data_IF_654889915383
#
_entry.id   IF_654889915383
#
_cell.length_a   1.000
_cell.length_b   1.000
_cell.length_c   1.000
_cell.angle_alpha   90.00
_cell.angle_beta   90.00
_cell.angle_gamma   90.00
#
_symmetry.space_group_name_H-M   'P 1'
#
loop_
_entity.id
_entity.type
_entity.pdbx_description
1 polymer ?
#
# COMPACT_ATOMS: atom_id res chain seq x y z
N UNK A 1 -22.92 -40.53 -5.90
CA UNK A 1 -21.89 -39.55 -5.65
C UNK A 1 -21.24 -38.95 -7.21
N UNK A 2 -21.70 -37.95 -7.21
CA UNK A 2 -21.20 -37.11 -8.12
C UNK A 2 -19.64 -36.37 -8.11
N UNK A 3 -18.88 -36.52 -8.87
CA UNK A 3 -17.85 -35.84 -8.84
C UNK A 3 -18.05 -34.26 -8.96
N UNK A 4 -17.04 -33.89 -7.86
CA UNK A 4 -17.12 -32.57 -7.73
C UNK A 4 -16.19 -31.40 -8.89
N UNK A 5 -16.32 -30.99 -9.50
CA UNK A 5 -15.52 -30.86 -11.09
C UNK A 5 -14.61 -29.39 -10.15
N UNK A 6 -13.47 -29.34 -10.59
CA UNK A 6 -12.50 -28.29 -10.00
C UNK A 6 -12.74 -26.84 -10.95
N UNK A 7 -13.21 -25.82 -9.58
CA UNK A 7 -13.27 -24.52 -10.24
C UNK A 7 -11.99 -24.09 -11.41
N UNK A 8 -12.12 -24.18 -12.47
CA UNK A 8 -11.23 -23.48 -13.57
C UNK A 8 -10.63 -21.99 -13.02
N UNK A 9 -9.83 -21.53 -12.02
CA UNK A 9 -9.69 -20.62 -11.55
C UNK A 9 -9.21 -19.43 -13.50
N UNK A 10 -10.17 -18.62 -13.44
CA UNK A 10 -10.16 -18.09 -14.86
C UNK A 10 -9.05 -16.51 -14.08
N UNK A 11 -7.99 -16.56 -14.20
CA UNK A 11 -7.22 -15.33 -14.54
C UNK A 11 -7.51 -14.89 -15.48
N UNK A 12 -8.95 -14.18 -15.23
CA UNK A 12 -9.03 -13.22 -16.41
C UNK A 12 -8.02 -11.74 -16.65
N UNK A 13 -7.20 -12.41 -17.87
CA UNK A 13 -6.99 -11.00 -18.21
C UNK A 13 -7.67 -10.35 -18.99
N UNK A 14 -7.31 -8.75 -19.00
CA UNK A 14 -7.88 -8.00 -19.81
C UNK A 14 -8.93 -8.24 -20.74
N UNK A 15 -10.08 -8.32 -20.45
CA UNK A 15 -11.63 -8.63 -21.48
C UNK A 15 -11.45 -7.71 -22.33
N UNK A 16 -11.80 -8.11 -23.34
CA UNK A 16 -11.47 -7.53 -24.74
C UNK A 16 -12.77 -6.54 -24.67
N UNK A 17 -12.42 -5.19 -24.90
CA UNK A 17 -14.11 -4.59 -25.06
C UNK A 17 -15.20 -4.89 -26.26
N UNK A 18 -14.98 -5.42 -27.12
CA UNK A 18 -15.31 -5.81 -28.11
C UNK A 18 -16.17 -7.17 -27.77
N UNK A 19 -15.40 -8.09 -27.27
CA UNK A 19 -16.10 -9.24 -26.72
C UNK A 19 -17.38 -9.13 -25.62
N UNK A 20 -17.29 -7.90 -24.97
CA UNK A 20 -18.44 -7.86 -24.10
C UNK A 20 -19.80 -7.49 -24.46
N UNK A 21 -20.83 -8.29 -23.76
CA UNK A 21 -22.34 -7.96 -23.92
C UNK A 21 -22.29 -6.45 -23.65
N UNK A 22 -23.51 -6.17 -24.27
CA UNK A 22 -23.52 -4.70 -24.26
C UNK A 22 -24.10 -4.40 -22.62
N UNK A 23 -23.80 -3.24 -22.05
CA UNK A 23 -23.71 -3.01 -20.37
C UNK A 23 -25.67 -3.14 -20.24
N UNK A 24 -25.95 -3.54 -19.12
CA UNK A 24 -27.88 -3.85 -18.51
C UNK A 24 -27.35 -2.47 -18.14
N UNK A 25 -28.91 -2.15 -17.88
CA UNK A 25 -29.46 -1.22 -16.95
C UNK A 25 -28.71 -1.41 -15.61
N UNK A 26 -28.78 -2.34 -14.95
CA UNK A 26 -28.39 -2.36 -13.36
C UNK A 26 -26.68 -1.88 -13.66
N UNK A 27 -25.58 -1.60 -14.78
CA UNK A 27 -24.94 -1.27 -14.49
C UNK A 27 -24.81 0.05 -14.32
N UNK A 28 -26.19 1.01 -14.79
CA UNK A 28 -25.81 2.41 -14.01
C UNK A 28 -26.08 2.52 -12.37
N UNK A 29 -26.37 1.55 -11.65
CA UNK A 29 -26.51 1.72 -10.46
C UNK A 29 -24.95 1.47 -10.07
N UNK A 30 -23.79 1.00 -10.56
CA UNK A 30 -22.50 0.85 -10.02
C UNK A 30 -21.81 1.77 -10.76
N UNK A 31 -22.43 2.60 -11.76
CA UNK A 31 -20.94 3.77 -12.16
C UNK A 31 -20.73 4.57 -11.12
N UNK A 32 -21.80 5.14 -10.42
CA UNK A 32 -21.15 6.27 -9.22
C UNK A 32 -20.23 4.92 -8.22
N UNK A 33 -20.06 3.76 -8.20
CA UNK A 33 -19.59 2.95 -6.88
C UNK A 33 -18.33 2.86 -7.83
N UNK A 34 -18.36 2.56 -8.80
CA UNK A 34 -16.88 2.37 -9.75
C UNK A 34 -16.25 3.70 -9.36
N UNK A 35 -16.82 4.76 -9.86
CA UNK A 35 -16.45 6.07 -9.71
C UNK A 35 -15.36 6.35 -8.07
N UNK A 36 -15.75 5.93 -7.21
CA UNK A 36 -15.93 5.84 -5.98
C UNK A 36 -14.57 5.31 -5.77
N UNK A 37 -14.27 3.92 -6.23
CA UNK A 37 -13.53 3.12 -6.01
C UNK A 37 -12.36 3.92 -6.79
N UNK A 38 -12.76 3.89 -8.26
CA UNK A 38 -11.33 4.73 -9.09
C UNK A 38 -10.68 5.65 -8.67
N UNK A 39 -11.38 6.94 -7.76
CA UNK A 39 -11.06 7.64 -7.73
C UNK A 39 -10.21 7.64 -5.66
N UNK A 40 -10.81 6.28 -4.78
CA UNK A 40 -9.51 5.59 -3.63
C UNK A 40 -8.46 4.99 -4.39
N UNK A 41 -8.69 4.59 -5.75
CA UNK A 41 -7.37 3.98 -6.37
C UNK A 41 -6.49 5.27 -6.70
N UNK A 42 -6.87 6.59 -6.73
CA UNK A 42 -5.39 7.46 -7.14
C UNK A 42 -5.23 7.64 -5.89
N UNK A 43 -5.57 7.55 -4.55
CA UNK A 43 -4.63 7.73 -3.62
C UNK A 43 -3.44 7.24 -2.85
N UNK A 44 -3.67 5.87 -3.67
CA UNK A 44 -2.21 5.17 -3.41
C UNK A 44 -1.59 5.26 -4.28
N UNK A 45 -0.13 5.25 -3.77
CA UNK A 45 1.11 5.76 -4.41
C UNK A 45 2.09 4.61 -5.12
N UNK A 46 3.16 4.34 -5.67
CA UNK A 46 4.11 3.63 -6.24
C UNK A 46 3.26 2.39 -6.88
N UNK A 47 2.46 2.48 -7.20
CA UNK A 47 1.81 1.56 -8.40
C UNK A 47 2.49 1.19 -8.85
N UNK A 48 2.85 -0.50 -9.13
CA UNK A 48 3.60 -1.27 -10.95
C UNK A 48 2.73 -0.77 -11.82
N UNK A 49 3.36 -1.13 -12.95
CA UNK A 49 2.88 -1.14 -14.51
C UNK A 49 1.64 -1.86 -14.39
N UNK A 50 2.09 -3.25 -13.62
CA UNK A 50 0.76 -3.67 -14.19
C UNK A 50 -0.36 -3.29 -13.33
N UNK A 51 -0.69 -3.06 -12.42
CA UNK A 51 -1.63 -2.07 -11.06
C UNK A 51 -2.07 -0.82 -12.10
N UNK A 52 -1.20 -0.15 -12.52
CA UNK A 52 -1.02 1.22 -13.19
C UNK A 52 -2.63 0.57 -14.96
N UNK A 53 -2.04 -0.58 -15.72
CA UNK A 53 -2.65 -1.34 -16.44
C UNK A 53 -4.11 -1.66 -16.11
N UNK A 54 -4.50 -2.51 -14.93
CA UNK A 54 -5.63 -2.68 -14.36
C UNK A 54 -6.19 -1.55 -13.92
N UNK A 55 -5.85 -0.46 -13.40
CA UNK A 55 -6.58 0.72 -13.28
C UNK A 55 -7.50 1.46 -14.46
N UNK A 56 -6.13 1.63 -15.79
CA UNK A 56 -6.92 2.11 -16.82
C UNK A 56 -7.35 1.15 -17.42
N UNK A 57 -7.66 -0.02 -17.65
CA UNK A 57 -8.22 -1.21 -17.76
C UNK A 57 -9.87 -0.89 -17.09
N UNK A 58 -9.61 -1.25 -16.11
CA UNK A 58 -10.88 -0.81 -15.46
C UNK A 58 -11.97 0.86 -15.90
N UNK A 59 -11.09 1.53 -15.50
CA UNK A 59 -11.48 2.89 -16.14
C UNK A 59 -11.96 2.83 -17.87
N UNK A 60 -11.08 2.31 -18.64
CA UNK A 60 -11.75 1.74 -20.01
C UNK A 60 -13.52 1.35 -19.93
N UNK A 61 -13.66 0.33 -18.90
CA UNK A 61 -14.55 -0.38 -19.00
C UNK A 61 -16.14 0.56 -17.82
N UNK A 62 -15.48 1.79 -17.46
CA UNK A 62 -16.41 2.65 -16.71
C UNK A 62 -16.68 3.40 -17.67
N UNK A 63 -15.88 4.28 -18.69
CA UNK A 63 -16.49 5.39 -19.96
C UNK A 63 -17.16 4.29 -20.87
N UNK A 64 -17.35 2.79 -20.74
CA UNK A 64 -17.54 2.35 -21.91
C UNK A 64 -19.20 2.15 -21.24
N UNK A 65 -19.88 2.42 -19.79
CA UNK A 65 -21.13 1.70 -19.29
C UNK A 65 -20.88 0.75 -18.52
N UNK A 66 -19.78 -0.23 -18.46
CA UNK A 66 -19.90 -1.34 -18.01
C UNK A 66 -19.20 -1.29 -16.14
N UNK A 67 -20.49 -0.57 -15.73
CA UNK A 67 -20.47 -0.36 -14.49
C UNK A 67 -20.05 -1.17 -13.22
N UNK A 68 -20.76 -2.36 -13.41
CA UNK A 68 -20.37 -3.73 -12.35
C UNK A 68 -19.04 -4.36 -12.82
N UNK A 69 -18.59 -4.43 -13.69
CA UNK A 69 -17.29 -5.34 -14.20
C UNK A 69 -16.54 -4.17 -13.79
N UNK A 70 -16.17 -2.91 -14.02
CA UNK A 70 -15.73 -1.35 -13.48
C UNK A 70 -15.09 -1.97 -12.10
N UNK A 71 -16.24 -1.60 -11.24
CA UNK A 71 -16.58 -1.39 -10.14
C UNK A 71 -15.60 -3.07 -9.42
N UNK A 72 -15.93 -4.06 -9.44
CA UNK A 72 -15.30 -5.23 -9.56
C UNK A 72 -14.03 -5.67 -9.69
N UNK A 73 -13.56 -4.85 -11.04
CA UNK A 73 -12.07 -4.61 -10.82
C UNK A 73 -11.29 -3.53 -10.09
N UNK A 74 -12.00 -2.55 -9.80
CA UNK A 74 -11.48 -1.85 -9.00
C UNK A 74 -11.48 -1.85 -7.70
N UNK A 75 -12.61 -2.79 -7.02
CA UNK A 75 -13.16 -3.69 -5.97
C UNK A 75 -11.27 -4.70 -5.55
N UNK A 76 -11.31 -5.01 -6.47
CA UNK A 76 -10.43 -6.02 -6.75
C UNK A 76 -8.63 -5.32 -6.52
N UNK A 77 -8.93 -4.33 -7.57
CA UNK A 77 -7.53 -3.80 -7.77
C UNK A 77 -6.81 -3.24 -6.07
N UNK A 78 -8.00 -2.39 -5.60
CA UNK A 78 -8.20 -1.33 -3.92
C UNK A 78 -7.62 -2.35 -2.88
N UNK A 79 -8.12 -3.42 -3.33
CA UNK A 79 -7.69 -4.64 -2.65
C UNK A 79 -6.30 -5.25 -2.23
N UNK A 80 -5.85 -5.84 -3.56
CA UNK A 80 -4.48 -5.64 -3.83
C UNK A 80 -3.38 -4.71 -3.45
N UNK A 81 -3.99 -3.11 -3.07
CA UNK A 81 -2.82 -1.74 -2.73
C UNK A 81 -3.03 -1.97 -1.45
N UNK A 82 -4.21 -2.14 -0.90
CA UNK A 82 -4.83 -2.23 0.15
C UNK A 82 -4.17 -3.54 1.57
N UNK A 83 -3.87 -4.94 0.68
CA UNK A 83 -3.29 -5.95 1.64
C UNK A 83 -1.98 -6.07 1.43
N UNK A 84 -1.89 -5.55 -0.03
CA UNK A 84 -0.35 -5.81 -0.77
C UNK A 84 0.51 -5.68 0.21
N UNK A 85 1.44 -6.82 0.59
CA UNK A 85 2.89 -6.82 1.85
C UNK A 85 4.20 -7.66 1.14
N UNK A 86 5.50 -6.83 1.06
CA UNK A 86 6.37 -7.85 0.68
C UNK A 86 7.00 -7.83 2.17
N UNK A 87 8.12 -9.10 2.55
CA UNK A 87 8.76 -9.35 3.27
C UNK A 87 9.78 -8.79 3.52
N UNK A 88 10.25 -8.34 3.97
CA UNK A 88 11.52 -7.78 4.45
C UNK A 88 12.42 -8.51 5.51
N UNK A 89 13.44 -9.37 5.20
CA UNK A 89 14.69 -9.65 6.31
C UNK A 89 15.52 -8.66 6.78
N UNK A 90 15.65 -7.70 7.91
CA UNK A 90 16.58 -7.23 8.86
C UNK A 90 17.27 -7.83 8.84
N UNK A 91 18.61 -7.18 8.13
CA UNK A 91 19.86 -7.30 8.20
C UNK A 91 20.70 -6.55 9.83
N UNK A 92 21.87 -6.98 10.08
CA UNK A 92 22.73 -6.15 10.63
C UNK A 92 23.15 -4.79 10.91
N UNK A 93 22.50 -4.24 11.32
CA UNK A 93 22.87 -2.76 11.39
C UNK A 93 22.15 -1.81 10.42
N UNK A 94 20.96 -2.68 10.33
CA UNK A 94 19.70 -1.79 9.24
C UNK A 94 18.66 -1.06 10.43
N UNK A 95 18.45 -0.27 10.12
CA UNK A 95 17.19 0.28 11.03
C UNK A 95 16.22 0.88 9.76
N UNK A 96 15.28 1.40 10.75
CA UNK A 96 13.46 1.42 9.81
C UNK A 96 13.69 2.90 8.64
N UNK A 97 15.05 3.86 9.03
CA UNK A 97 15.39 4.80 8.29
C UNK A 97 15.59 4.37 7.11
N UNK A 98 17.09 3.48 7.19
CA UNK A 98 17.81 3.15 6.06
C UNK A 98 16.90 2.50 5.49
N UNK A 99 16.37 1.30 5.83
CA UNK A 99 15.35 0.57 5.27
C UNK A 99 14.29 0.65 4.02
N UNK A 100 14.02 1.87 4.55
CA UNK A 100 13.11 2.99 3.84
C UNK A 100 13.28 3.69 2.75
N UNK A 101 14.78 4.05 3.40
CA UNK A 101 15.75 4.96 2.25
C UNK A 101 16.22 4.16 0.78
N UNK A 102 15.95 2.29 1.12
CA UNK A 102 16.12 1.78 0.13
C UNK A 102 15.09 2.24 -0.90
N UNK A 103 15.71 1.94 -2.61
CA UNK A 103 14.63 2.32 -3.65
C UNK A 103 13.98 1.07 -3.79
N UNK A 104 14.07 -0.12 -3.50
CA UNK A 104 13.41 -1.31 -3.32
C UNK A 104 12.11 -1.54 -2.31
N UNK A 105 12.22 -0.52 -1.27
CA UNK A 105 11.30 -0.36 0.05
C UNK A 105 10.34 1.07 -0.62
N UNK A 106 11.36 2.08 -0.40
CA UNK A 106 10.35 3.58 -0.74
C UNK A 106 11.12 4.70 -1.42
N UNK A 107 12.54 4.33 -1.67
CA UNK A 107 13.19 5.46 -2.03
C UNK A 107 13.35 6.73 -1.04
N UNK A 108 12.36 6.81 -0.01
CA UNK A 108 12.62 7.89 0.73
C UNK A 108 12.65 7.17 2.25
N UNK A 109 13.79 7.86 3.22
CA UNK A 109 13.92 7.27 4.50
C UNK A 109 13.13 8.04 5.40
N UNK A 110 12.16 9.17 5.47
CA UNK A 110 11.00 9.80 6.03
C UNK A 110 9.75 9.28 5.94
N UNK A 111 9.94 7.74 4.93
CA UNK A 111 8.49 6.85 5.53
C UNK A 111 9.00 5.56 5.66
N UNK A 112 9.99 5.45 7.08
CA UNK A 112 10.55 5.03 7.77
C UNK A 112 9.53 4.30 9.26
N UNK A 113 7.92 5.36 9.13
CA UNK A 113 7.00 5.52 10.13
C UNK A 113 5.91 4.50 9.45
N UNK A 114 5.73 4.15 8.32
CA UNK A 114 5.30 3.40 7.79
C UNK A 114 5.28 1.92 8.06
N UNK A 115 6.76 1.97 7.95
CA UNK A 115 6.96 0.54 8.04
C UNK A 115 6.93 0.43 9.82
N UNK A 116 7.03 0.96 10.45
CA UNK A 116 7.35 0.62 12.11
C UNK A 116 5.39 0.38 12.43
N UNK A 117 4.49 1.27 11.47
CA UNK A 117 3.02 1.45 12.26
C UNK A 117 2.39 -0.20 11.53
N UNK A 118 2.47 -0.60 10.70
CA UNK A 118 2.47 -1.63 9.86
C UNK A 118 3.28 -3.03 10.68
N UNK A 119 4.59 -2.97 11.30
CA UNK A 119 4.71 -3.39 12.34
C UNK A 119 5.21 -3.44 13.85
N UNK A 120 3.91 -2.99 14.36
CA UNK A 120 4.22 -2.36 16.06
C UNK A 120 3.75 -3.73 16.77
N UNK A 121 3.24 -4.75 15.79
CA UNK A 121 3.26 -6.29 17.35
C UNK A 121 4.54 -7.19 16.65
N UNK A 122 5.40 -6.73 16.04
CA UNK A 122 6.84 -6.95 16.14
C UNK A 122 8.15 -5.97 16.51
N UNK A 123 7.83 -5.35 16.29
CA UNK A 123 8.39 -3.87 16.53
C UNK A 123 7.60 -3.33 17.35
N UNK A 124 7.99 -3.02 18.93
CA UNK A 124 6.82 -1.96 19.38
C UNK A 124 7.56 -1.01 19.85
N UNK A 125 9.39 -1.04 19.28
CA UNK A 125 10.11 -0.08 19.86
C UNK A 125 11.16 0.72 18.42
N UNK A 126 10.75 1.76 17.90
CA UNK A 126 11.37 1.44 16.47
C UNK A 126 12.53 1.79 16.68
N UNK A 127 13.28 1.61 17.69
CA UNK A 127 14.54 2.08 17.84
C UNK A 127 15.66 0.49 18.25
N UNK A 128 14.51 -0.57 18.39
CA UNK A 128 15.03 -1.78 18.47
C UNK A 128 14.56 -2.61 17.61
N UNK A 129 15.27 -3.08 16.85
CA UNK A 129 15.43 -3.60 15.64
C UNK A 129 16.17 -4.95 15.58
N UNK A 130 15.83 -5.92 16.25
CA UNK A 130 16.54 -7.23 16.23
C UNK A 130 16.76 -8.09 14.49
N UNK A 131 17.90 -7.93 14.39
CA UNK A 131 18.45 -8.54 13.18
C UNK A 131 18.02 -10.21 13.12
N UNK A 132 17.87 -9.85 11.38
CA UNK A 132 16.70 -11.63 11.18
C UNK A 132 15.38 -11.73 11.45
N UNK A 133 15.05 -10.20 12.04
CA UNK A 133 13.57 -10.46 12.24
C UNK A 133 12.69 -10.22 10.27
N UNK A 134 11.41 -10.72 10.05
CA UNK A 134 10.89 -10.57 9.00
C UNK A 134 9.88 -8.96 9.14
N UNK A 135 9.85 -7.97 8.56
CA UNK A 135 9.12 -6.63 8.11
C UNK A 135 8.29 -7.09 7.15
N UNK A 136 6.94 -6.69 7.82
CA UNK A 136 5.87 -6.57 6.02
C UNK A 136 5.96 -5.24 5.74
N UNK A 137 6.49 -4.69 4.59
CA UNK A 137 6.55 -3.53 4.13
C UNK A 137 5.50 -3.33 2.85
N UNK A 138 3.90 -2.35 3.25
CA UNK A 138 3.73 -2.03 1.96
C UNK A 138 4.27 -1.41 1.28
N UNK A 139 4.02 -1.85 0.02
CA UNK A 139 4.77 -1.17 -1.21
C UNK A 139 3.68 0.06 -1.24
N UNK A 140 2.43 -0.06 -1.30
CA UNK A 140 1.58 1.01 -1.71
C UNK A 140 0.89 1.63 -0.84
N UNK A 141 1.54 2.59 -0.33
CA UNK A 141 0.69 3.71 0.54
C UNK A 141 -0.24 4.39 0.37
N UNK A 142 -0.92 4.72 1.11
CA UNK A 142 -1.49 5.98 0.19
C UNK A 142 -1.35 7.35 0.71
N UNK A 143 -1.39 8.58 -0.27
CA UNK A 143 -0.92 9.73 0.00
C UNK A 143 -0.99 10.15 1.72
N UNK A 144 -2.21 10.25 2.01
CA UNK A 144 -2.66 10.59 3.58
C UNK A 144 -1.23 9.79 4.36
N UNK A 145 -1.14 8.47 4.11
CA UNK A 145 -0.26 7.66 4.59
C UNK A 145 1.42 8.02 4.60
N UNK A 146 1.86 8.43 3.38
CA UNK A 146 3.00 8.82 3.23
C UNK A 146 3.28 10.72 3.89
N UNK A 147 2.11 11.57 3.93
CA UNK A 147 1.73 12.83 5.17
C UNK A 147 1.71 12.59 6.07
N UNK A 148 1.21 11.99 6.53
CA UNK A 148 1.39 10.76 7.86
C UNK A 148 2.94 10.62 8.80
N UNK A 149 3.25 10.36 7.62
CA UNK A 149 4.60 9.57 8.15
C UNK A 149 5.86 10.51 7.81
N UNK A 150 5.65 11.32 7.02
CA UNK A 150 6.51 12.69 7.10
C UNK A 150 6.54 13.75 8.09
N UNK A 151 5.23 14.09 8.62
CA UNK A 151 5.22 14.31 9.79
C UNK A 151 5.59 14.12 11.21
N UNK A 152 5.41 12.98 11.24
CA UNK A 152 5.64 11.71 12.52
C UNK A 152 7.59 11.74 12.38
N UNK A 153 8.26 11.79 11.38
CA UNK A 153 9.68 11.88 11.18
C UNK A 153 10.39 12.77 11.34
N UNK A 154 9.50 13.72 10.95
CA UNK A 154 10.27 15.22 11.21
C UNK A 154 9.89 16.12 13.09
N UNK A 155 8.87 15.20 12.91
CA UNK A 155 8.30 15.74 14.66
C UNK A 155 9.52 14.53 15.63
N UNK A 156 9.58 13.58 15.74
CA UNK A 156 11.03 12.72 16.11
C UNK A 156 12.25 13.53 15.90
N UNK A 157 12.43 13.65 14.98
CA UNK A 157 13.96 14.47 14.86
C UNK A 157 14.01 15.52 15.75
N UNK A 158 13.28 16.67 15.55
CA UNK A 158 13.25 17.67 16.28
C UNK A 158 13.12 17.36 17.64
N UNK A 159 12.59 16.86 18.24
CA UNK A 159 12.56 16.45 19.57
C UNK A 159 14.42 15.73 20.22
N UNK A 160 14.14 14.82 18.95
CA UNK A 160 15.57 14.29 19.41
C UNK A 160 16.86 15.26 19.61
N UNK A 161 16.97 16.18 18.45
CA UNK A 161 17.56 17.61 18.75
C UNK A 161 17.58 18.32 19.87
N UNK A 162 16.32 18.15 20.75
CA UNK A 162 15.88 19.21 21.86
C UNK A 162 16.72 18.43 23.14
N UNK A 163 16.75 16.92 22.85
CA UNK A 163 17.59 16.25 23.70
C UNK A 163 19.04 16.12 23.74
N UNK A 164 19.80 16.49 22.95
CA UNK A 164 21.01 16.62 22.73
C UNK A 164 21.80 17.77 23.64
N UNK A 165 20.60 18.23 23.77
CA UNK A 165 20.92 20.28 23.81
C UNK A 165 21.32 19.91 25.99
N UNK A 166 20.32 18.92 26.75
CA UNK A 166 20.36 18.97 28.30
C UNK A 166 21.55 17.99 28.37
N UNK A 167 22.55 18.58 28.81
CA UNK A 167 23.60 18.25 29.54
C UNK A 167 22.91 17.87 30.70
N UNK A 168 23.60 16.87 31.45
CA UNK A 168 22.88 16.83 32.84
C UNK A 168 23.89 17.03 33.65
N UNK A 169 24.41 18.40 33.75
CA UNK A 169 25.52 18.17 34.89
C UNK A 169 24.94 17.72 36.23
N UNK A 170 26.02 16.51 36.14
CA UNK A 170 25.91 15.77 37.56
C UNK A 170 26.71 16.86 38.51
N UNK A 171 26.05 16.94 39.98
CA UNK A 171 27.06 17.26 40.59
C UNK A 171 27.87 16.50 41.16
N UNK A 172 29.39 16.55 41.35
CA UNK A 172 30.64 15.96 41.25
C UNK A 172 30.54 16.11 43.07
N UNK A 173 30.59 14.98 43.77
CA UNK A 173 30.56 14.00 45.48
C UNK A 173 31.96 15.49 45.77
#
# INVERSE_FOLDING_TARGET
MPPIRPLMSFTQGPVPLDALPPPIAADAAYLERAQQQLQASYQYTGLSDVQIAQQKNAEALLVAGYGQRAHAALVQLNAQLKNGTKPYAVRRGDNLWIISGRPEVYGNPWLWPLIWQNNLQVIPDPNRLPPGQTLKIRPNPTIQDVVNAVNYAREQIKSSDTRIGEVREQPAP
#
